data_IF_114003111511
#
_entry.id   IF_114003111511
#
_cell.length_a   1.000
_cell.length_b   1.000
_cell.length_c   1.000
_cell.angle_alpha   90.00
_cell.angle_beta   90.00
_cell.angle_gamma   90.00
#
_symmetry.space_group_name_H-M   'P 1'
#
loop_
_entity.id
_entity.type
_entity.pdbx_description
1 polymer ?
#
# COMPACT_ATOMS: atom_id res chain seq x y z
N UNK A 1 -15.39 -48.89 34.57
CA UNK A 1 -15.69 -47.42 34.30
C UNK A 1 -15.34 -46.53 35.55
N UNK A 2 -15.09 -45.00 35.14
CA UNK A 2 -14.45 -44.91 34.69
C UNK A 2 -13.40 -43.36 35.21
N UNK A 3 -12.68 -42.94 34.17
CA UNK A 3 -12.06 -42.46 32.94
C UNK A 3 -10.82 -41.59 33.02
N UNK A 4 -10.43 -41.54 32.20
CA UNK A 4 -8.92 -40.77 31.98
C UNK A 4 -9.12 -39.06 31.71
N UNK A 5 -8.46 -37.90 32.25
CA UNK A 5 -8.57 -36.90 31.97
C UNK A 5 -7.63 -35.96 31.81
N UNK A 6 -6.53 -36.26 30.70
CA UNK A 6 -5.56 -35.31 30.12
C UNK A 6 -5.57 -33.69 29.84
N UNK A 7 -5.37 -32.76 30.64
CA UNK A 7 -5.73 -31.61 30.17
C UNK A 7 -4.18 -31.41 29.37
N UNK A 8 -4.51 -31.43 27.86
CA UNK A 8 -3.45 -30.81 27.07
C UNK A 8 -4.09 -29.82 26.99
N UNK A 9 -3.23 -28.28 27.37
CA UNK A 9 -3.21 -27.12 27.10
C UNK A 9 -2.61 -26.84 25.71
N UNK A 10 -3.85 -26.64 25.01
CA UNK A 10 -3.81 -25.96 23.70
C UNK A 10 -3.25 -25.21 23.65
N UNK A 11 -1.48 -24.62 23.45
CA UNK A 11 -1.52 -23.83 23.09
C UNK A 11 -1.71 -22.99 21.54
N UNK A 12 -2.80 -22.23 21.04
CA UNK A 12 -3.14 -21.81 20.22
C UNK A 12 -1.69 -21.07 19.61
N UNK A 13 -1.70 -20.87 18.07
CA UNK A 13 -0.74 -20.83 16.90
C UNK A 13 0.00 -19.23 17.82
N UNK A 14 0.81 -18.92 17.89
CA UNK A 14 1.61 -17.46 18.33
C UNK A 14 1.38 -16.26 17.58
N UNK A 15 0.41 -15.69 17.63
CA UNK A 15 0.26 -14.48 16.54
C UNK A 15 1.28 -14.06 16.04
N UNK A 16 1.91 -13.63 15.09
CA UNK A 16 2.62 -13.35 14.49
C UNK A 16 2.88 -11.86 14.99
N UNK A 17 4.35 -11.84 15.83
CA UNK A 17 4.67 -10.42 16.40
C UNK A 17 3.52 -9.44 15.87
N UNK A 18 3.11 -8.83 16.10
CA UNK A 18 2.19 -7.50 15.47
C UNK A 18 3.69 -6.73 14.80
N UNK A 19 3.76 -6.67 13.47
CA UNK A 19 4.34 -5.12 12.98
C UNK A 19 4.05 -4.06 14.02
N UNK A 20 4.89 -3.43 13.85
CA UNK A 20 4.83 -1.95 14.56
C UNK A 20 3.45 -1.34 13.97
N UNK A 21 2.11 -1.10 14.59
CA UNK A 21 0.88 -0.43 13.95
C UNK A 21 0.65 0.57 13.80
N UNK A 22 0.38 1.04 12.10
CA UNK A 22 0.33 2.20 11.54
C UNK A 22 -0.21 2.64 12.99
N UNK A 23 -0.16 4.78 13.18
CA UNK A 23 -0.63 5.73 13.83
C UNK A 23 -2.24 5.44 13.68
N UNK A 24 -3.04 5.70 14.55
CA UNK A 24 -4.88 5.21 14.61
C UNK A 24 -5.44 6.21 13.32
N UNK A 25 -4.25 7.82 12.57
CA UNK A 25 -5.22 8.46 11.74
C UNK A 25 -4.89 7.78 10.05
N UNK A 26 -3.92 6.88 10.08
CA UNK A 26 -2.98 6.05 8.92
C UNK A 26 -3.84 5.30 8.80
N UNK A 27 -4.80 4.11 10.20
CA UNK A 27 -5.52 2.85 9.76
C UNK A 27 -6.39 3.23 9.43
N UNK A 28 -7.18 3.97 9.70
CA UNK A 28 -8.64 4.62 9.87
C UNK A 28 -8.77 5.15 8.41
N UNK A 29 -7.57 5.79 7.90
CA UNK A 29 -7.42 5.87 5.80
C UNK A 29 -7.62 5.32 5.59
N UNK A 30 -6.90 3.95 5.94
CA UNK A 30 -6.31 2.79 5.17
C UNK A 30 -7.57 1.45 4.97
N UNK A 31 -8.33 1.63 6.16
CA UNK A 31 -9.51 1.08 5.89
C UNK A 31 -10.51 1.54 5.12
N UNK A 32 -10.61 2.55 4.10
CA UNK A 32 -11.42 3.65 3.56
C UNK A 32 -10.85 3.77 2.02
N UNK A 33 -9.51 3.74 2.35
CA UNK A 33 -8.84 4.51 0.95
C UNK A 33 -7.35 3.40 0.85
N UNK A 34 -7.21 2.22 0.61
CA UNK A 34 -5.77 1.32 0.60
C UNK A 34 -4.83 2.65 -0.60
N UNK A 35 -4.01 1.97 -0.18
CA UNK A 35 -2.63 2.62 -0.87
C UNK A 35 -1.85 1.96 -1.55
N UNK A 36 -1.77 1.60 -3.09
CA UNK A 36 -1.03 0.92 -4.09
C UNK A 36 -0.44 1.57 -4.97
N UNK A 37 1.04 1.13 -4.85
CA UNK A 37 2.27 1.65 -5.20
C UNK A 37 2.47 1.01 -6.63
N UNK A 38 1.85 1.40 -8.05
CA UNK A 38 2.69 0.47 -9.16
C UNK A 38 4.02 0.87 -10.02
N UNK A 39 5.25 -0.11 -9.95
CA UNK A 39 6.14 0.38 -10.52
C UNK A 39 6.70 -0.41 -11.41
N UNK A 40 7.66 -0.36 -12.08
CA UNK A 40 8.40 -1.40 -13.05
C UNK A 40 10.18 -1.20 -13.08
N UNK A 41 10.35 -2.28 -13.30
CA UNK A 41 12.04 -2.59 -13.14
C UNK A 41 12.64 -1.27 -14.23
N UNK A 42 12.53 -0.52 -15.45
CA UNK A 42 12.91 0.44 -15.94
C UNK A 42 12.57 2.12 -15.11
N UNK A 43 11.50 1.92 -14.01
CA UNK A 43 11.36 2.84 -13.12
C UNK A 43 12.56 3.49 -12.61
N UNK A 44 13.33 3.71 -12.45
CA UNK A 44 14.47 4.18 -11.21
C UNK A 44 14.01 4.96 -10.41
N UNK A 45 14.28 6.30 -10.64
CA UNK A 45 14.67 7.27 -10.06
C UNK A 45 13.09 8.16 -9.63
N UNK A 46 11.38 8.37 -10.18
CA UNK A 46 10.20 8.39 -10.20
C UNK A 46 9.71 7.60 -9.23
N UNK A 47 9.74 6.16 -9.40
CA UNK A 47 9.53 4.99 -8.23
C UNK A 47 10.52 5.55 -6.86
N UNK A 48 11.77 5.39 -6.84
CA UNK A 48 12.36 5.14 -5.78
C UNK A 48 11.83 6.51 -5.13
N UNK A 49 11.46 8.45 -5.46
CA UNK A 49 11.25 9.13 -4.92
C UNK A 49 9.56 8.79 -4.61
N UNK A 50 9.03 8.20 -5.59
CA UNK A 50 7.52 8.02 -4.41
C UNK A 50 7.52 6.90 -3.08
N UNK A 51 8.23 5.93 -3.57
CA UNK A 51 8.36 5.07 -1.94
C UNK A 51 9.10 5.60 -0.92
N UNK A 52 10.40 6.55 -1.56
CA UNK A 52 10.69 7.36 -0.27
C UNK A 52 9.53 8.65 0.39
N UNK A 53 9.02 8.97 -0.43
CA UNK A 53 7.85 9.55 0.33
C UNK A 53 6.64 9.26 0.71
N UNK A 54 6.18 8.30 0.35
CA UNK A 54 4.95 7.29 0.79
C UNK A 54 5.85 6.76 2.69
N UNK A 55 7.05 6.79 2.69
CA UNK A 55 7.80 6.04 3.26
C UNK A 55 7.79 7.07 4.83
N UNK A 56 8.70 8.09 4.24
CA UNK A 56 8.92 9.73 5.15
C UNK A 56 7.31 10.05 5.89
N UNK A 57 6.00 9.88 5.53
CA UNK A 57 4.88 9.88 5.24
C UNK A 57 4.23 8.86 6.24
N UNK A 58 5.13 7.73 6.40
CA UNK A 58 4.56 6.83 7.39
C UNK A 58 3.59 5.54 6.90
N UNK A 59 3.31 6.21 5.64
CA UNK A 59 1.88 4.82 5.20
C UNK A 59 2.15 4.07 4.34
N UNK A 60 1.54 3.00 4.83
CA UNK A 60 1.75 1.43 4.88
C UNK A 60 1.35 1.36 3.48
N UNK A 61 1.72 0.56 2.24
CA UNK A 61 1.19 0.55 0.76
C UNK A 61 1.61 -0.75 0.29
N UNK A 62 0.89 -1.12 -0.82
CA UNK A 62 1.12 -2.39 -1.71
C UNK A 62 1.97 -1.74 -2.68
N UNK A 63 3.26 -2.47 -2.58
CA UNK A 63 4.02 -1.91 -3.80
C UNK A 63 3.05 -3.53 -4.59
N UNK A 64 3.49 -3.20 -6.27
CA UNK A 64 2.92 -3.97 -7.48
C UNK A 64 3.88 -3.72 -7.98
N UNK A 65 4.68 -4.56 -8.93
CA UNK A 65 5.62 -4.53 -10.04
C UNK A 65 4.57 -4.92 -11.48
N UNK A 66 5.07 -3.95 -12.57
CA UNK A 66 4.74 -3.75 -13.94
C UNK A 66 5.52 -4.39 -14.48
N UNK A 67 5.70 -5.76 -14.93
CA UNK A 67 6.88 -6.64 -15.57
C UNK A 67 6.35 -7.22 -16.59
N UNK A 68 5.27 -7.84 -16.68
CA UNK A 68 4.35 -7.73 -17.85
C UNK A 68 3.58 -7.24 -18.21
N UNK A 69 3.62 -7.74 -19.89
CA UNK A 69 2.04 -7.02 -20.38
C UNK A 69 0.61 -6.88 -19.91
N UNK A 70 0.46 -8.63 -19.57
CA UNK A 70 -0.57 -8.41 -19.13
C UNK A 70 -1.08 -7.42 -17.49
N UNK A 71 0.01 -7.17 -17.26
CA UNK A 71 -0.22 -6.16 -16.06
C UNK A 71 0.07 -4.64 -16.24
N UNK A 72 0.67 -4.14 -17.06
CA UNK A 72 0.59 -2.78 -18.01
C UNK A 72 -0.42 -2.65 -18.63
N UNK A 73 -1.19 -3.36 -19.17
CA UNK A 73 -3.31 -3.59 -19.77
C UNK A 73 -3.59 -3.32 -18.38
N UNK A 74 -3.25 -4.40 -17.79
CA UNK A 74 -4.47 -3.71 -16.57
C UNK A 74 -4.26 -2.22 -15.64
N UNK A 75 -2.96 -1.95 -15.66
CA UNK A 75 -2.58 -0.56 -15.09
C UNK A 75 -2.86 0.47 -15.93
N UNK A 76 -3.10 0.58 -17.31
CA UNK A 76 -3.47 1.16 -18.21
C UNK A 76 -5.37 1.58 -18.08
N UNK A 77 -5.79 0.24 -18.02
CA UNK A 77 -7.31 0.38 -17.67
C UNK A 77 -7.34 0.83 -16.40
N UNK A 78 -6.54 0.90 -15.24
CA UNK A 78 -6.70 1.50 -13.54
C UNK A 78 -6.41 2.87 -13.91
N UNK A 79 -5.96 3.27 -14.77
CA UNK A 79 -5.08 5.28 -14.41
C UNK A 79 -6.50 5.63 -15.94
N UNK A 80 -6.85 4.84 -17.22
CA UNK A 80 -7.51 5.29 -17.95
C UNK A 80 -6.85 6.20 -18.91
N UNK A 81 -5.25 6.04 -18.97
CA UNK A 81 -3.74 5.97 -19.52
C UNK A 81 -4.00 5.40 -21.01
N UNK A 82 -4.11 5.97 -22.41
CA UNK A 82 -3.15 4.97 -23.39
C UNK A 82 -2.05 4.07 -22.87
N UNK A 83 -1.16 4.91 -22.28
CA UNK A 83 0.07 3.78 -21.78
C UNK A 83 0.17 3.62 -20.54
N UNK A 84 0.93 2.72 -20.48
CA UNK A 84 1.33 2.32 -18.32
C UNK A 84 2.56 3.62 -18.07
N UNK A 85 2.49 4.32 -17.81
CA UNK A 85 3.34 4.96 -17.23
C UNK A 85 3.40 4.62 -15.84
N UNK A 86 4.40 4.67 -15.20
CA UNK A 86 4.88 4.79 -13.95
C UNK A 86 5.96 5.68 -13.05
N UNK A 87 5.98 5.59 -12.58
CA UNK A 87 4.92 5.24 -11.02
C UNK A 87 3.55 5.76 -10.86
N UNK A 88 2.52 4.83 -10.56
CA UNK A 88 1.25 4.93 -10.27
C UNK A 88 0.64 5.14 -9.10
N UNK A 89 0.35 6.05 -8.24
CA UNK A 89 0.08 5.62 -6.65
C UNK A 89 -1.57 5.61 -7.22
N UNK A 90 -2.34 4.61 -6.42
CA UNK A 90 -3.27 4.18 -6.37
C UNK A 90 -4.17 4.63 -4.98
N UNK A 91 -4.97 5.14 -5.17
CA UNK A 91 -5.70 5.41 -3.34
C UNK A 91 -6.85 5.53 -3.38
N UNK A 92 -7.57 4.41 -3.08
CA UNK A 92 -9.04 3.92 -3.05
C UNK A 92 -9.35 3.84 -4.33
N UNK A 93 -10.22 4.24 -5.01
CA UNK A 93 -10.77 4.45 -6.56
C UNK A 93 -10.03 5.66 -6.75
N UNK A 94 -9.24 6.31 -6.59
CA UNK A 94 -8.48 7.46 -7.64
C UNK A 94 -6.44 7.14 -7.80
N UNK A 95 -6.59 7.47 -8.58
CA UNK A 95 -5.06 7.46 -9.45
C UNK A 95 -3.94 8.78 -9.67
N UNK A 96 -3.26 8.70 -9.38
CA UNK A 96 -2.23 9.63 -10.15
C UNK A 96 -0.90 8.98 -10.94
N UNK A 97 -0.76 9.56 -12.01
CA UNK A 97 0.52 8.52 -13.14
C UNK A 97 1.35 9.76 -13.01
N UNK A 98 2.43 9.29 -13.25
CA UNK A 98 3.86 9.73 -12.91
C UNK A 98 4.22 10.20 -11.56
N UNK A 99 5.47 10.44 -11.53
CA UNK A 99 5.81 10.92 -10.11
C UNK A 99 5.21 12.77 -10.25
N UNK A 100 4.69 13.47 -9.30
CA UNK A 100 4.71 14.55 -8.94
C UNK A 100 4.31 14.61 -7.74
N UNK A 101 5.20 14.86 -6.70
CA UNK A 101 5.00 15.43 -5.59
C UNK A 101 3.48 16.37 -5.03
N UNK A 102 2.92 17.12 -5.56
CA UNK A 102 2.22 18.30 -5.36
C UNK A 102 1.03 17.16 -5.54
N UNK A 103 0.88 16.38 -6.85
CA UNK A 103 -0.08 15.64 -6.78
C UNK A 103 -0.44 14.55 -6.00
N UNK A 104 0.19 13.81 -5.65
CA UNK A 104 0.46 12.83 -4.35
C UNK A 104 0.11 13.19 -3.36
N UNK A 105 0.54 14.19 -3.16
CA UNK A 105 0.49 14.56 -1.59
C UNK A 105 -1.44 15.31 -1.38
N UNK A 106 -1.99 16.01 -2.60
CA UNK A 106 -2.99 16.19 -2.36
C UNK A 106 -3.82 14.96 -2.83
N UNK A 107 -3.37 14.04 -3.08
CA UNK A 107 -4.93 13.11 -3.55
C UNK A 107 -4.39 12.48 -1.89
N UNK A 108 -3.32 12.14 -1.46
CA UNK A 108 -3.57 11.54 0.10
C UNK A 108 -4.17 12.37 0.89
N UNK A 109 -3.61 13.65 0.80
CA UNK A 109 -4.72 14.40 2.37
C UNK A 109 -6.09 14.72 1.57
N UNK A 110 -6.21 14.43 0.92
CA UNK A 110 -7.81 14.41 0.06
C UNK A 110 -8.56 13.01 0.89
N UNK A 111 -7.90 11.88 0.79
CA UNK A 111 -7.88 10.85 1.79
C UNK A 111 -7.39 10.36 3.11
N UNK A 112 -7.33 11.91 3.85
CA UNK A 112 -7.38 11.24 5.22
C UNK A 112 -5.68 10.96 5.33
N UNK A 113 -4.82 10.85 4.72
CA UNK A 113 -3.31 10.49 5.42
C UNK A 113 -2.89 11.48 5.86
N UNK A 114 -2.27 11.30 7.01
CA UNK A 114 -1.00 12.88 7.52
C UNK A 114 -0.40 12.76 6.71
N UNK A 115 0.18 14.42 6.50
CA UNK A 115 1.18 14.98 5.90
C UNK A 115 2.52 14.62 6.64
N UNK A 116 2.73 14.08 7.89
CA UNK A 116 4.03 13.01 8.22
C UNK A 116 3.86 12.46 9.65
N UNK A 117 4.78 11.52 9.62
CA UNK A 117 4.55 10.48 10.85
C UNK A 117 4.08 11.56 12.40
N UNK A 118 2.97 11.06 12.76
CA UNK A 118 3.46 11.28 14.50
C UNK A 118 4.45 10.65 15.29
#
# INVERSE_FOLDING_TARGET
PPAVAGDVHKRGPAAPAAAPQPAYPVRAAMANFPVALYVSADCAQGCQEGRDYLRQRGIPFAEKNVATRAEGEALKKLTGDAEAVVPVLAVGTKTASGWLRGEWQRLLDAAGYPKEKP
#
